data_IF_862018046749
#
_entry.id   IF_862018046749
#
_cell.length_a   1.000
_cell.length_b   1.000
_cell.length_c   1.000
_cell.angle_alpha   90.00
_cell.angle_beta   90.00
_cell.angle_gamma   90.00
#
_symmetry.space_group_name_H-M   'P 1'
#
loop_
_entity.id
_entity.type
_entity.pdbx_description
1 polymer ?
#
# COMPACT_ATOMS: atom_id res chain seq x y z
N UNK A 1 22.79 2.51 11.27
CA UNK A 1 22.45 1.75 9.84
C UNK A 1 23.88 1.26 8.91
N UNK A 2 23.64 0.08 8.55
CA UNK A 2 25.10 -0.19 7.60
C UNK A 2 24.33 0.53 6.48
N UNK A 3 25.32 0.58 5.22
CA UNK A 3 24.92 0.73 3.76
C UNK A 3 24.30 0.20 2.97
N UNK A 4 23.66 -1.00 3.60
CA UNK A 4 23.27 -2.05 2.62
C UNK A 4 21.67 -1.76 3.12
N UNK A 5 21.62 -1.47 4.98
CA UNK A 5 20.26 -1.25 5.42
C UNK A 5 19.65 -0.13 4.45
N UNK A 6 20.56 0.60 4.07
CA UNK A 6 20.29 2.29 3.47
C UNK A 6 19.69 2.28 2.44
N UNK A 7 20.51 1.42 1.61
CA UNK A 7 20.77 0.71 0.13
C UNK A 7 19.51 0.11 -0.08
N UNK A 8 18.73 -0.93 0.56
CA UNK A 8 17.49 -1.61 0.76
C UNK A 8 15.96 -0.17 1.16
N UNK A 9 16.33 0.36 1.89
CA UNK A 9 15.09 1.53 2.61
C UNK A 9 15.25 2.27 0.97
N UNK A 10 15.97 2.79 0.43
CA UNK A 10 15.90 3.46 -0.65
C UNK A 10 15.61 2.83 -1.91
N UNK A 11 15.95 1.83 -2.30
CA UNK A 11 15.14 0.90 -3.32
C UNK A 11 13.82 0.51 -3.32
N UNK A 12 13.61 0.31 -1.69
CA UNK A 12 11.77 0.00 -1.64
C UNK A 12 11.55 1.45 -2.37
N UNK A 13 11.81 2.05 -2.06
CA UNK A 13 11.08 3.62 -2.21
C UNK A 13 10.65 3.79 -3.69
N UNK A 14 12.06 3.79 -3.78
CA UNK A 14 12.34 3.70 -5.83
C UNK A 14 11.15 3.35 -6.07
N UNK A 15 11.80 1.58 -6.20
CA UNK A 15 10.74 0.81 -6.70
C UNK A 15 8.97 1.11 -6.38
N UNK A 16 8.78 1.65 -5.37
CA UNK A 16 7.05 1.81 -4.82
C UNK A 16 6.94 3.35 -6.05
N UNK A 17 7.56 4.19 -5.78
CA UNK A 17 7.05 5.55 -6.61
C UNK A 17 7.30 4.89 -8.40
N UNK A 18 7.79 3.68 -8.71
CA UNK A 18 7.78 3.29 -10.16
C UNK A 18 6.94 2.65 -10.42
N UNK A 19 6.28 1.67 -9.70
CA UNK A 19 5.21 0.56 -9.40
C UNK A 19 3.49 1.81 -9.52
N UNK A 20 3.73 2.94 -8.61
CA UNK A 20 3.12 3.50 -8.78
C UNK A 20 2.64 4.68 -9.84
N UNK A 21 3.66 5.00 -10.42
CA UNK A 21 3.70 5.38 -11.41
C UNK A 21 3.31 4.34 -12.82
N UNK A 22 3.63 3.23 -12.39
CA UNK A 22 3.22 2.10 -13.88
C UNK A 22 1.64 1.97 -13.71
N UNK A 23 0.96 2.13 -12.51
CA UNK A 23 -0.20 1.72 -12.33
C UNK A 23 -1.11 2.86 -12.56
N UNK A 24 -0.41 4.27 -12.51
CA UNK A 24 -1.38 5.25 -13.26
C UNK A 24 -0.84 5.69 -14.69
N UNK A 25 0.01 4.72 -15.44
CA UNK A 25 0.02 4.98 -16.78
C UNK A 25 -0.84 3.64 -17.31
N UNK A 26 -0.75 2.78 -17.19
CA UNK A 26 -1.81 1.41 -17.33
C UNK A 26 -3.32 2.41 -17.49
N UNK A 27 -3.84 2.98 -16.45
CA UNK A 27 -4.90 2.85 -16.09
C UNK A 27 -5.12 4.44 -17.23
N UNK A 28 -4.29 4.83 -17.57
CA UNK A 28 -4.68 6.16 -18.78
C UNK A 28 -4.64 4.97 -20.10
N UNK A 29 -3.56 3.95 -20.46
CA UNK A 29 -4.09 3.11 -21.65
C UNK A 29 -5.51 2.22 -21.60
N UNK A 30 -6.07 2.11 -20.02
CA UNK A 30 -7.35 1.37 -20.66
C UNK A 30 -8.69 1.90 -20.49
N UNK A 31 -8.43 3.59 -20.93
CA UNK A 31 -9.25 4.33 -21.14
C UNK A 31 -9.44 4.66 -22.64
N UNK A 32 -8.45 4.15 -23.11
CA UNK A 32 -8.24 3.99 -24.29
C UNK A 32 -8.05 2.73 -25.44
N UNK A 33 -9.32 2.15 -25.61
CA UNK A 33 -8.96 0.62 -25.88
C UNK A 33 -8.05 0.71 -27.61
N UNK A 34 -7.12 1.01 -28.02
CA UNK A 34 -6.29 0.38 -28.73
C UNK A 34 -5.41 -0.49 -28.76
N UNK A 35 -6.21 -2.36 -29.46
CA UNK A 35 -5.28 -3.23 -29.95
C UNK A 35 -5.52 -4.37 -28.95
N UNK A 36 -6.22 -5.58 -29.04
CA UNK A 36 -5.77 -6.59 -28.66
C UNK A 36 -4.92 -7.71 -28.68
N UNK A 37 -3.93 -6.89 -28.41
CA UNK A 37 -2.73 -7.49 -28.29
C UNK A 37 -1.87 -8.26 -27.10
N UNK A 38 -1.48 -9.62 -26.59
CA UNK A 38 -1.38 -9.99 -25.25
C UNK A 38 -0.44 -9.20 -24.81
N UNK A 39 -0.45 -9.16 -23.20
CA UNK A 39 0.33 -8.36 -22.61
C UNK A 39 1.57 -8.65 -22.80
N UNK A 40 2.16 -8.09 -23.52
CA UNK A 40 3.92 -7.58 -23.83
C UNK A 40 4.33 -6.86 -22.77
N UNK A 41 5.26 -7.68 -22.17
CA UNK A 41 5.98 -6.95 -20.32
C UNK A 41 6.06 -4.84 -20.76
N UNK A 42 5.46 -4.27 -20.47
CA UNK A 42 5.57 -2.84 -20.94
C UNK A 42 7.27 -2.75 -20.53
N UNK A 43 8.01 -1.57 -21.74
CA UNK A 43 9.17 -1.18 -21.11
C UNK A 43 9.42 -1.16 -19.75
N UNK A 44 8.50 -0.27 -19.49
CA UNK A 44 8.81 0.16 -18.08
C UNK A 44 8.67 -0.82 -16.94
N UNK A 45 7.69 -2.02 -17.17
CA UNK A 45 8.03 -3.44 -16.19
C UNK A 45 9.59 -4.00 -16.07
N UNK A 46 9.79 -3.96 -17.21
CA UNK A 46 11.16 -4.19 -17.71
C UNK A 46 12.23 -3.53 -16.86
N UNK A 47 12.02 -2.34 -16.96
CA UNK A 47 12.91 -1.39 -16.29
C UNK A 47 12.76 -1.48 -14.95
N UNK A 48 11.48 -1.23 -14.26
CA UNK A 48 11.12 -2.11 -12.85
C UNK A 48 11.61 -3.37 -12.23
N UNK A 49 11.89 -4.11 -13.05
CA UNK A 49 12.19 -5.66 -13.14
C UNK A 49 14.13 -5.28 -12.92
N UNK A 50 14.73 -4.78 -14.11
CA UNK A 50 16.12 -4.45 -14.02
C UNK A 50 16.94 -3.56 -13.08
N UNK A 51 15.62 -2.53 -12.73
CA UNK A 51 16.12 -1.46 -11.71
C UNK A 51 16.40 -2.45 -10.45
N UNK A 52 14.98 -3.34 -10.03
CA UNK A 52 14.85 -4.35 -9.17
C UNK A 52 16.06 -5.53 -8.83
N UNK A 53 17.03 -5.47 -9.85
CA UNK A 53 17.91 -6.71 -9.83
C UNK A 53 19.11 -5.59 -9.82
N UNK A 54 19.33 -4.38 -10.14
CA UNK A 54 20.33 -3.96 -9.79
C UNK A 54 20.55 -3.62 -8.32
N UNK A 55 19.64 -2.94 -8.05
CA UNK A 55 19.38 -2.73 -6.97
C UNK A 55 19.59 -3.97 -5.60
N UNK A 56 19.13 -5.19 -5.90
CA UNK A 56 19.49 -6.06 -4.88
C UNK A 56 21.01 -6.97 -5.02
N UNK A 57 21.77 -6.53 -6.35
CA UNK A 57 23.17 -6.31 -6.50
C UNK A 57 23.80 -5.80 -5.88
N UNK A 58 23.07 -4.45 -5.68
CA UNK A 58 24.32 -3.38 -4.70
C UNK A 58 23.85 -3.70 -3.38
N UNK A 59 22.72 -4.07 -2.83
CA UNK A 59 22.49 -4.46 -1.42
C UNK A 59 23.60 -5.41 -1.53
N UNK A 60 23.41 -6.68 -1.89
CA UNK A 60 24.50 -7.73 -1.62
C UNK A 60 25.78 -7.46 -1.40
N UNK A 61 26.09 -7.14 -2.62
CA UNK A 61 27.42 -6.93 -2.53
C UNK A 61 27.78 -5.61 -1.17
N UNK A 62 27.28 -4.57 -1.22
CA UNK A 62 27.13 -3.60 0.29
C UNK A 62 27.02 -4.73 1.67
N UNK A 63 26.18 -5.69 1.60
CA UNK A 63 26.36 -6.34 2.90
C UNK A 63 28.15 -7.67 2.39
N UNK A 64 27.80 -7.56 1.86
CA UNK A 64 29.19 -8.76 1.35
C UNK A 64 30.49 -8.17 1.62
N UNK A 65 30.88 -6.75 1.23
CA UNK A 65 31.91 -5.89 1.41
C UNK A 65 32.30 -5.20 2.79
N UNK A 66 30.81 -4.82 3.26
CA UNK A 66 30.64 -4.08 4.59
C UNK A 66 31.83 -2.66 4.31
N UNK A 67 31.43 -1.81 3.47
CA UNK A 67 32.43 -0.70 3.29
C UNK A 67 32.12 0.12 4.30
N UNK A 68 33.04 0.90 4.45
CA UNK A 68 33.31 1.68 5.69
C UNK A 68 32.76 3.02 5.06
N UNK A 69 31.56 3.55 5.23
CA UNK A 69 31.01 4.74 4.61
C UNK A 69 31.02 6.12 6.31
N UNK A 70 30.98 6.88 5.66
CA UNK A 70 31.87 8.24 6.70
C UNK A 70 29.43 8.47 6.82
N UNK A 71 29.87 9.15 8.38
CA UNK A 71 28.66 9.45 8.42
C UNK A 71 27.64 10.55 7.29
N UNK A 72 28.85 11.55 7.25
CA UNK A 72 28.27 12.84 6.65
C UNK A 72 27.76 12.11 5.15
N UNK A 73 28.27 11.14 4.58
CA UNK A 73 28.05 10.58 3.28
C UNK A 73 27.15 9.83 3.44
N UNK A 74 26.70 9.30 4.40
CA UNK A 74 25.12 8.91 4.52
C UNK A 74 24.21 9.43 4.97
N UNK A 75 24.39 10.60 5.79
CA UNK A 75 23.30 11.92 5.91
C UNK A 75 23.02 12.57 4.20
N UNK A 76 24.02 12.87 3.62
CA UNK A 76 23.82 12.87 2.15
C UNK A 76 22.91 12.71 1.29
N UNK A 77 23.53 11.44 0.98
CA UNK A 77 22.49 10.49 0.67
C UNK A 77 21.02 10.32 0.97
N UNK A 78 20.82 10.41 2.43
CA UNK A 78 19.42 10.27 2.90
C UNK A 78 19.06 11.91 2.78
N UNK A 79 19.18 12.62 2.75
CA UNK A 79 18.86 14.12 2.49
C UNK A 79 18.50 14.08 1.11
N UNK A 80 19.62 13.76 -0.24
CA UNK A 80 19.26 13.38 -1.04
C UNK A 80 18.11 12.83 -2.00
N UNK A 81 17.64 11.87 -1.13
CA UNK A 81 16.60 10.81 -1.49
C UNK A 81 15.39 11.39 -0.57
N UNK A 82 15.46 11.90 0.61
CA UNK A 82 14.32 12.21 1.21
C UNK A 82 13.67 13.59 1.18
N UNK A 83 14.44 14.45 0.43
CA UNK A 83 14.19 15.88 -0.04
C UNK A 83 13.03 15.81 -1.48
N UNK A 84 13.50 14.75 -2.12
CA UNK A 84 12.84 14.66 -3.12
C UNK A 84 11.16 13.52 -3.41
N UNK A 85 12.08 13.03 -2.29
CA UNK A 85 10.32 11.97 -1.60
C UNK A 85 9.37 12.72 -1.32
N UNK A 86 9.83 13.23 -0.42
CA UNK A 86 9.24 14.21 0.39
C UNK A 86 8.24 15.44 -0.89
N UNK A 87 8.48 15.82 -1.11
CA UNK A 87 8.11 16.99 -2.74
C UNK A 87 7.33 15.96 -3.12
N UNK A 88 7.60 14.40 -3.94
CA UNK A 88 6.61 13.95 -4.53
C UNK A 88 6.20 13.36 -3.85
N UNK A 89 5.47 13.04 -2.65
CA UNK A 89 4.82 12.81 -1.83
C UNK A 89 3.93 13.95 -0.92
N UNK A 90 4.42 15.16 -1.07
CA UNK A 90 3.56 16.37 -1.31
C UNK A 90 2.48 16.68 -2.66
N UNK A 91 3.30 16.86 -3.60
CA UNK A 91 2.68 16.92 -4.78
C UNK A 91 1.66 15.93 -4.86
N UNK A 92 1.81 14.80 -5.22
CA UNK A 92 1.02 13.53 -5.31
C UNK A 92 0.05 13.39 -4.35
N UNK A 93 0.44 13.65 -3.27
CA UNK A 93 -0.49 13.40 -1.82
C UNK A 93 -1.66 14.40 -1.83
N UNK A 94 -1.20 15.82 -2.23
CA UNK A 94 -2.21 17.01 -1.61
C UNK A 94 -2.89 17.57 -3.16
N UNK A 95 -1.98 17.77 -4.03
CA UNK A 95 -2.14 18.52 -5.63
C UNK A 95 -2.94 17.42 -6.46
N UNK A 96 -2.46 16.31 -6.70
CA UNK A 96 -2.89 15.30 -7.81
C UNK A 96 -2.81 14.01 -7.52
N UNK A 97 -4.04 13.86 -7.53
CA UNK A 97 -4.85 12.07 -7.39
C UNK A 97 -4.18 11.30 -8.26
N UNK A 98 -3.36 11.71 -9.22
CA UNK A 98 -3.26 10.61 -10.41
C UNK A 98 -2.13 9.20 -10.21
N UNK A 99 -1.81 8.99 -9.08
CA UNK A 99 -0.84 7.97 -8.59
C UNK A 99 -1.43 6.97 -7.37
N UNK A 100 -2.67 7.95 -7.11
CA UNK A 100 -3.51 6.69 -6.37
C UNK A 100 -4.17 5.48 -6.62
N UNK A 101 -3.26 4.61 -6.63
CA UNK A 101 -4.47 3.62 -6.90
C UNK A 101 -5.89 3.53 -6.76
N UNK A 102 -6.70 2.32 -7.59
CA UNK A 102 -7.93 2.31 -7.73
C UNK A 102 -8.27 1.56 -6.82
N UNK A 103 -9.15 1.68 -5.68
CA UNK A 103 -9.22 1.14 -4.79
C UNK A 103 -10.95 0.01 -5.09
N UNK A 104 -10.98 -1.35 -5.19
CA UNK A 104 -12.35 -2.22 -5.24
C UNK A 104 -12.96 -2.41 -3.70
N UNK A 105 -13.85 -3.00 -3.80
CA UNK A 105 -14.08 -3.85 -2.53
C UNK A 105 -12.99 -4.52 -1.43
N UNK A 106 -12.13 -5.34 -2.55
CA UNK A 106 -11.75 -6.56 -1.70
C UNK A 106 -10.46 -5.83 -1.26
N UNK A 107 -9.64 -4.69 -1.72
CA UNK A 107 -8.67 -4.15 -1.76
C UNK A 107 -8.79 -3.33 0.05
N UNK A 108 -10.26 -3.07 -0.14
CA UNK A 108 -10.45 -2.44 1.49
C UNK A 108 -10.91 -3.39 2.17
N UNK A 109 -11.62 -4.46 2.33
CA UNK A 109 -11.47 -5.36 2.99
C UNK A 109 -10.78 -6.32 3.54
N UNK A 110 -9.47 -6.73 2.50
CA UNK A 110 -8.23 -6.96 2.92
C UNK A 110 -7.61 -6.06 3.41
N UNK A 111 -7.33 -4.74 2.98
CA UNK A 111 -6.55 -3.87 3.88
C UNK A 111 -6.73 -3.31 5.47
N UNK A 112 -8.24 -3.80 5.54
CA UNK A 112 -9.17 -4.04 6.81
C UNK A 112 -8.63 -5.27 7.76
N UNK A 113 -8.70 -6.05 7.04
CA UNK A 113 -8.05 -6.94 7.80
C UNK A 113 -6.50 -6.93 8.38
N UNK A 114 -6.12 -7.16 7.35
CA UNK A 114 -4.63 -6.92 7.43
C UNK A 114 -4.32 -5.68 9.02
N UNK A 115 -5.24 -4.76 8.76
CA UNK A 115 -5.10 -3.64 9.88
C UNK A 115 -5.79 -4.01 11.02
N UNK A 116 -6.71 -4.99 10.99
CA UNK A 116 -7.31 -5.26 12.53
C UNK A 116 -6.01 -6.56 13.22
N UNK A 117 -5.61 -7.44 12.08
CA UNK A 117 -4.45 -8.78 12.40
C UNK A 117 -3.40 -8.18 13.18
N UNK A 118 -2.84 -6.48 12.53
CA UNK A 118 -2.22 -5.63 13.40
C UNK A 118 -2.45 -5.23 14.49
N UNK A 119 -3.30 -4.67 14.81
CA UNK A 119 -4.54 -4.32 16.11
C UNK A 119 -4.11 -4.90 16.98
N UNK A 120 -5.15 -6.15 16.95
CA UNK A 120 -5.07 -7.48 17.70
C UNK A 120 -3.52 -8.14 18.09
N UNK A 121 -2.16 -7.79 16.89
CA UNK A 121 -0.87 -8.48 17.66
C UNK A 121 0.04 -7.51 18.77
N UNK A 122 -0.56 -5.93 18.30
CA UNK A 122 0.26 -5.42 19.04
C UNK A 122 -0.53 -4.07 20.08
N UNK A 123 -1.43 -4.10 19.97
CA UNK A 123 -2.21 -3.09 20.95
C UNK A 123 -3.41 -4.12 21.84
N UNK A 124 -3.50 -3.43 23.06
CA UNK A 124 -4.38 -4.19 24.16
C UNK A 124 -5.62 -3.20 24.16
N UNK A 125 -6.11 -3.15 22.63
CA UNK A 125 -7.67 -2.46 22.55
C UNK A 125 -8.56 -2.93 23.22
N UNK A 126 -9.11 -2.15 24.58
CA UNK A 126 -10.67 -2.48 24.67
C UNK A 126 -11.84 -3.21 23.53
N UNK A 127 -12.28 -4.23 23.88
CA UNK A 127 -13.62 -5.39 23.00
C UNK A 127 -14.43 -4.10 22.01
N UNK A 128 -14.78 -2.71 22.71
CA UNK A 128 -15.24 -1.69 22.13
C UNK A 128 -14.79 -0.88 20.86
N UNK A 129 -13.08 -0.48 21.34
CA UNK A 129 -12.80 0.01 19.81
C UNK A 129 -12.59 -0.69 18.65
N UNK A 130 -12.38 -2.24 19.16
CA UNK A 130 -12.20 -3.53 18.15
C UNK A 130 -13.73 -3.94 17.35
N UNK A 131 -14.68 -3.56 18.00
CA UNK A 131 -15.86 -3.45 17.50
C UNK A 131 -16.49 -2.73 16.67
N UNK A 132 -16.17 -1.38 16.91
CA UNK A 132 -16.49 0.06 16.09
C UNK A 132 -15.77 -0.20 15.03
N UNK A 133 -14.53 -0.45 15.23
CA UNK A 133 -13.45 -0.46 13.72
C UNK A 133 -13.80 -1.47 13.02
N UNK A 134 -14.60 -2.99 13.77
CA UNK A 134 -14.66 -3.63 12.96
C UNK A 134 -16.09 -3.78 12.26
N UNK A 135 -16.86 -2.78 12.51
CA UNK A 135 -18.65 -2.46 11.43
C UNK A 135 -18.60 -2.06 10.32
N UNK A 136 -17.35 -1.27 10.26
CA UNK A 136 -17.31 -0.94 8.47
C UNK A 136 -16.84 -2.19 7.90
N UNK A 137 -16.25 -2.69 8.38
CA UNK A 137 -15.40 -4.22 7.49
C UNK A 137 -16.28 -5.00 7.34
N UNK A 138 -17.36 -5.57 8.13
CA UNK A 138 -18.01 -6.43 8.20
C UNK A 138 -19.20 -5.75 7.07
N UNK A 139 -19.56 -4.39 7.00
CA UNK A 139 -20.66 -3.65 6.14
C UNK A 139 -19.62 -4.29 4.74
N UNK A 140 -18.71 -3.81 4.08
CA UNK A 140 -17.68 -4.11 3.18
C UNK A 140 -18.14 -5.46 3.00
N UNK A 141 -17.42 -6.52 4.23
CA UNK A 141 -17.60 -7.81 3.66
C UNK A 141 -19.07 -8.62 3.37
N UNK A 142 -19.65 -8.23 3.59
CA UNK A 142 -21.63 -8.18 3.05
C UNK A 142 -22.00 -7.61 2.16
N UNK A 143 -21.08 -6.45 2.08
CA UNK A 143 -21.54 -6.02 0.73
C UNK A 143 -20.68 -6.70 -0.79
N UNK A 144 -19.49 -7.08 -0.69
CA UNK A 144 -18.62 -7.85 -1.70
C UNK A 144 -19.69 -9.24 -1.65
N UNK A 145 -20.10 -9.91 -0.67
CA UNK A 145 -20.85 -10.95 -0.85
C UNK A 145 -22.13 -10.68 -2.02
N UNK A 146 -22.85 -9.76 -1.75
CA UNK A 146 -23.98 -9.38 -2.18
C UNK A 146 -23.82 -9.12 -3.29
N UNK A 147 -22.72 -8.49 -4.01
CA UNK A 147 -22.79 -7.95 -5.27
C UNK A 147 -23.85 -6.99 -6.03
N UNK A 148 -23.89 -5.69 -5.17
CA UNK A 148 -25.35 -4.66 -4.75
C UNK A 148 -24.07 -3.69 -5.15
N UNK A 149 -25.24 -2.67 -6.15
CA UNK A 149 -24.21 -1.36 -6.91
C UNK A 149 -24.64 -0.13 -5.63
N UNK A 150 -22.97 -0.25 -5.33
CA UNK A 150 -23.44 1.30 -4.38
C UNK A 150 -23.38 2.31 -4.57
N UNK A 151 -24.37 3.18 -3.36
CA UNK A 151 -24.21 4.47 -4.43
C UNK A 151 -22.59 5.24 -3.50
N UNK A 152 -22.54 6.19 -4.44
CA UNK A 152 -21.31 6.80 -4.05
C UNK A 152 -20.80 7.47 -3.03
N UNK A 153 -22.05 8.30 -2.09
CA UNK A 153 -21.54 8.49 -0.77
C UNK A 153 -21.06 7.41 -0.14
N UNK A 154 -21.80 5.66 0.10
CA UNK A 154 -21.40 5.11 1.27
C UNK A 154 -19.55 4.54 0.38
N UNK A 155 -19.72 4.51 -0.60
CA UNK A 155 -18.53 4.46 -1.03
C UNK A 155 -16.91 5.13 -0.96
N UNK A 156 -17.74 6.65 -0.79
CA UNK A 156 -16.69 7.54 0.51
C UNK A 156 -16.20 7.20 1.59
N UNK A 157 -17.28 6.86 2.10
CA UNK A 157 -17.61 6.59 3.52
C UNK A 157 -16.59 5.03 3.72
N UNK A 158 -16.22 4.07 2.93
CA UNK A 158 -15.52 3.42 2.74
C UNK A 158 -14.63 3.48 2.07
N UNK A 159 -14.47 4.22 1.40
CA UNK A 159 -12.63 4.66 1.37
C UNK A 159 -11.92 5.84 2.19
N UNK A 160 -12.63 6.49 2.64
CA UNK A 160 -12.65 7.07 3.88
C UNK A 160 -11.63 6.08 4.88
N UNK A 161 -12.67 4.84 5.33
CA UNK A 161 -12.35 4.02 6.10
C UNK A 161 -10.86 3.03 5.82
N UNK A 162 -10.79 2.82 4.23
CA UNK A 162 -9.83 2.25 4.04
C UNK A 162 -8.52 2.98 4.46
N UNK A 163 -8.66 4.28 3.73
CA UNK A 163 -7.28 5.13 4.04
C UNK A 163 -7.48 5.72 5.85
N UNK A 164 -7.64 5.65 6.82
CA UNK A 164 -7.70 5.51 8.21
C UNK A 164 -7.37 4.38 8.63
N UNK A 165 -7.43 2.69 7.66
CA UNK A 165 -6.81 1.56 8.31
C UNK A 165 -4.99 1.32 7.19
N UNK A 166 -5.10 1.96 6.63
CA UNK A 166 -3.89 2.76 6.02
C UNK A 166 -2.79 3.86 7.10
N UNK A 167 -3.72 4.44 7.79
CA UNK A 167 -2.78 5.46 8.38
C UNK A 167 -2.87 4.88 9.90
N UNK A 168 -3.01 4.06 10.06
CA UNK A 168 -2.74 3.14 11.58
C UNK A 168 -2.01 2.13 11.35
N UNK A 169 -1.88 1.39 10.22
CA UNK A 169 -0.89 0.46 9.48
C UNK A 169 0.67 1.86 9.64
N UNK A 170 0.35 2.78 8.64
CA UNK A 170 1.95 3.81 8.77
C UNK A 170 2.51 3.93 10.12
N UNK A 171 1.46 4.63 11.14
CA UNK A 171 1.82 5.19 12.77
C UNK A 171 2.14 4.10 13.00
N UNK A 172 1.83 2.34 13.15
CA UNK A 172 2.35 1.63 14.13
C UNK A 172 3.65 0.89 13.34
N UNK A 173 3.82 0.68 12.43
CA UNK A 173 4.99 -0.30 11.65
C UNK A 173 5.79 0.62 10.74
N UNK A 174 5.49 1.40 9.96
CA UNK A 174 6.86 2.33 9.08
C UNK A 174 6.99 3.43 9.67
N UNK A 175 6.32 4.27 10.44
CA UNK A 175 6.86 5.06 10.98
C UNK A 175 8.24 4.90 11.73
N UNK A 176 8.62 4.29 12.14
CA UNK A 176 9.88 3.61 13.38
C UNK A 176 11.42 3.39 12.49
N UNK A 177 10.66 2.94 10.78
CA UNK A 177 11.72 2.85 9.85
C UNK A 177 11.88 3.85 9.23
N UNK A 178 11.43 5.12 9.17
CA UNK A 178 11.76 6.68 8.56
C UNK A 178 12.44 7.37 9.92
N UNK A 179 11.62 7.46 11.12
CA UNK A 179 11.42 8.18 12.17
C UNK A 179 12.07 7.06 13.53
N UNK A 180 13.44 6.73 13.42
CA UNK A 180 13.83 5.99 14.80
C UNK A 180 13.86 7.09 15.68
N UNK A 181 13.22 6.38 16.81
CA UNK A 181 12.78 7.09 18.13
C UNK A 181 14.37 7.31 18.99
N UNK A 182 15.03 6.09 18.90
CA UNK A 182 16.56 5.76 19.68
C UNK A 182 16.98 4.95 18.53
N UNK A 183 18.46 5.09 18.46
CA UNK A 183 19.57 4.51 18.22
C UNK A 183 19.06 2.92 18.82
N UNK A 184 18.75 2.71 20.13
CA UNK A 184 19.19 1.69 20.42
C UNK A 184 17.69 0.93 20.10
N UNK A 185 16.53 1.45 19.80
CA UNK A 185 15.54 0.98 19.39
C UNK A 185 15.82 -0.15 18.04
N UNK A 186 16.84 0.65 17.06
CA UNK A 186 17.22 -0.61 15.45
C UNK A 186 17.88 -1.54 16.07
N UNK A 187 18.83 -1.70 17.40
CA UNK A 187 19.11 -3.03 17.57
C UNK A 187 18.12 -4.30 18.24
N UNK A 188 17.00 -3.77 18.72
CA UNK A 188 16.24 -4.53 19.10
C UNK A 188 15.17 -5.56 18.80
N UNK A 189 15.28 -5.37 17.72
CA UNK A 189 14.92 -6.33 16.54
C UNK A 189 15.71 -6.52 15.65
N UNK A 190 16.55 -7.42 15.10
CA UNK A 190 17.25 -7.80 13.97
C UNK A 190 16.80 -7.67 12.75
N UNK A 191 16.53 -6.64 12.49
CA UNK A 191 15.91 -6.46 10.91
C UNK A 191 16.85 -6.37 9.60
N UNK A 192 16.73 -7.47 8.74
CA UNK A 192 16.82 -7.68 7.75
C UNK A 192 16.83 -6.72 5.89
N UNK A 193 17.82 -7.33 5.63
CA UNK A 193 17.53 -6.02 4.35
C UNK A 193 16.33 -6.04 3.91
N UNK A 194 16.03 -7.25 3.88
CA UNK A 194 14.24 -7.13 3.01
C UNK A 194 13.21 -6.49 3.99
N UNK A 195 13.24 -6.55 5.51
CA UNK A 195 12.29 -5.93 6.36
C UNK A 195 12.83 -4.30 5.74
N UNK A 196 14.15 -4.12 5.91
CA UNK A 196 14.37 -2.17 5.17
C UNK A 196 13.71 -1.98 3.86
N UNK A 197 13.68 -3.03 2.92
CA UNK A 197 13.30 -2.94 1.67
C UNK A 197 12.08 -2.38 1.41
N UNK A 198 11.08 -3.51 2.21
CA UNK A 198 9.77 -3.32 2.48
C UNK A 198 9.53 -2.31 3.08
N UNK A 199 9.89 -2.00 4.30
CA UNK A 199 9.73 -0.84 4.81
C UNK A 199 9.32 0.26 3.81
N UNK A 200 10.93 0.59 3.29
CA UNK A 200 10.94 2.18 2.43
C UNK A 200 9.58 1.95 1.25
N UNK A 201 9.56 0.62 0.89
CA UNK A 201 8.66 0.47 -0.19
C UNK A 201 6.62 0.92 0.59
N UNK A 202 6.17 0.20 1.27
CA UNK A 202 5.15 0.24 2.32
C UNK A 202 5.11 1.77 3.00
N UNK A 203 6.26 2.01 3.08
CA UNK A 203 6.79 3.57 3.47
C UNK A 203 5.77 4.73 3.05
N UNK A 204 6.69 4.83 1.52
CA UNK A 204 5.96 5.82 1.06
C UNK A 204 5.11 5.18 0.28
N UNK A 205 4.31 4.23 0.22
CA UNK A 205 3.22 3.96 -0.16
C UNK A 205 1.92 4.56 0.97
N UNK A 206 2.24 4.41 2.33
CA UNK A 206 1.68 4.50 3.56
C UNK A 206 1.27 5.97 3.92
N UNK A 207 2.46 6.66 3.50
CA UNK A 207 3.07 8.01 3.81
C UNK A 207 1.81 9.06 2.69
N UNK A 208 2.22 8.44 1.64
CA UNK A 208 1.17 9.24 0.46
C UNK A 208 -0.67 9.00 0.58
N UNK A 209 -0.56 7.88 0.75
CA UNK A 209 -1.94 8.00 1.52
C UNK A 209 -2.63 8.46 2.64
N UNK A 210 -2.03 8.65 3.48
CA UNK A 210 -1.99 9.32 4.72
C UNK A 210 -1.98 11.10 4.40
N UNK A 211 -1.47 11.39 3.67
CA UNK A 211 -1.41 12.74 3.18
C UNK A 211 -2.47 12.97 2.43
N UNK A 212 -3.09 11.79 1.46
CA UNK A 212 -3.90 12.00 0.69
C UNK A 212 -5.79 11.79 1.58
N UNK A 213 -5.50 11.03 2.50
CA UNK A 213 -6.65 11.17 3.56
C UNK A 213 -6.61 12.59 3.99
N UNK A 214 -5.89 13.50 4.62
CA UNK A 214 -6.32 14.95 4.88
C UNK A 214 -6.65 15.77 3.81
N UNK A 215 -6.28 15.50 3.04
CA UNK A 215 -7.45 15.88 1.39
C UNK A 215 -9.03 15.40 1.60
N UNK A 216 -8.75 14.00 1.62
CA UNK A 216 -9.91 13.34 1.42
C UNK A 216 -11.01 13.62 2.85
N UNK A 217 -10.07 13.85 3.82
CA UNK A 217 -11.21 14.44 4.56
C UNK A 217 -12.32 15.56 4.54
N UNK A 218 -11.36 16.87 3.89
CA UNK A 218 -11.91 17.84 3.78
C UNK A 218 -13.31 17.64 2.68
N UNK A 219 -12.64 16.76 1.44
CA UNK A 219 -13.67 16.78 0.96
C UNK A 219 -14.88 15.90 1.70
N UNK A 220 -14.62 15.03 2.20
CA UNK A 220 -16.17 14.08 2.98
C UNK A 220 -16.74 15.14 3.71
N UNK A 221 -16.27 15.53 4.45
CA UNK A 221 -16.49 17.06 5.32
C UNK A 221 -17.37 17.98 4.59
N UNK A 222 -17.16 18.37 3.00
CA UNK A 222 -17.85 19.16 2.02
C UNK A 222 -19.41 18.08 2.03
N UNK A 223 -19.60 17.43 2.29
CA UNK A 223 -21.15 16.03 1.89
C UNK A 223 -22.19 16.57 2.91
N UNK A 224 -21.51 17.44 3.91
CA UNK A 224 -22.48 17.98 5.09
C UNK A 224 -23.45 18.87 4.15
N UNK A 225 -22.39 19.68 3.38
CA UNK A 225 -23.80 20.76 2.52
C UNK A 225 -23.87 20.35 1.58
N UNK A 226 -24.98 20.54 1.38
CA UNK A 226 -25.88 19.69 -0.27
C UNK A 226 -25.21 20.25 -1.63
N UNK A 227 -25.13 21.37 -1.68
CA UNK A 227 -24.15 21.91 -2.65
C UNK A 227 -22.58 21.86 -3.53
N UNK A 228 -22.08 20.83 -2.33
CA UNK A 228 -20.55 20.07 -2.87
C UNK A 228 -20.96 19.08 -3.05
N UNK A 229 -22.19 18.34 -2.84
CA UNK A 229 -22.07 16.74 -2.92
C UNK A 229 -21.45 16.41 -3.84
N UNK A 230 -22.00 17.36 -5.31
CA UNK A 230 -21.42 16.83 -6.79
C UNK A 230 -19.79 16.61 -6.55
N UNK A 231 -19.21 17.29 -5.57
CA UNK A 231 -17.83 16.59 -5.53
C UNK A 231 -17.43 15.18 -5.31
N UNK A 232 -17.79 14.75 -5.00
CA UNK A 232 -18.25 13.36 -4.31
C UNK A 232 -17.79 12.41 -5.79
N UNK A 233 -19.46 13.23 -5.83
CA UNK A 233 -20.10 12.26 -7.41
C UNK A 233 -19.04 12.62 -8.61
N UNK A 234 -18.35 13.61 -9.04
CA UNK A 234 -17.47 13.12 -10.29
C UNK A 234 -15.84 12.81 -9.61
N UNK A 235 -15.55 12.80 -8.28
CA UNK A 235 -14.21 11.97 -7.59
C UNK A 235 -14.47 10.52 -7.48
N UNK A 236 -15.37 10.18 -7.00
CA UNK A 236 -15.68 8.50 -6.06
C UNK A 236 -14.97 7.65 -7.83
N UNK A 237 -15.65 7.88 -8.88
CA UNK A 237 -15.37 6.76 -10.17
C UNK A 237 -14.23 7.09 -10.69
N UNK A 238 -13.58 8.17 -10.23
CA UNK A 238 -12.06 7.91 -9.88
C UNK A 238 -11.36 7.53 -9.18
N UNK A 239 -11.76 7.11 -8.34
CA UNK A 239 -10.62 6.78 -6.91
C UNK A 239 -11.33 5.20 -6.95
N UNK A 240 -12.59 4.67 -7.31
CA UNK A 240 -13.28 3.46 -6.86
C UNK A 240 -13.35 2.66 -8.21
N UNK A 241 -13.37 1.15 -8.01
CA UNK A 241 -13.10 0.69 -9.15
C UNK A 241 -14.52 0.10 -8.82
N UNK A 242 -15.27 0.44 -9.97
CA UNK A 242 -16.96 -0.12 -9.81
C UNK A 242 -16.89 -2.16 -10.29
N UNK A 243 -15.57 -2.47 -10.69
CA UNK A 243 -15.63 -3.94 -11.64
C UNK A 243 -15.93 -4.41 -9.97
N UNK A 244 -17.48 -5.88 -10.11
CA UNK A 244 -17.63 -6.43 -8.95
C UNK A 244 -16.97 -7.64 -9.38
N UNK A 245 -16.81 -8.11 -8.61
CA UNK A 245 -15.66 -9.47 -8.60
C UNK A 245 -16.84 -10.89 -7.79
N UNK A 246 -16.12 -11.79 -8.82
CA UNK A 246 -17.07 -12.98 -8.17
C UNK A 246 -16.96 -13.18 -6.81
N UNK A 247 -17.92 -13.68 -5.66
CA UNK A 247 -17.52 -13.89 -4.53
C UNK A 247 -17.18 -14.81 -4.17
N UNK A 248 -17.11 -16.06 -5.18
CA UNK A 248 -15.95 -17.37 -4.76
C UNK A 248 -14.64 -16.84 -4.69
N UNK A 249 -14.09 -15.97 -6.11
CA UNK A 249 -12.64 -15.48 -6.08
C UNK A 249 -12.60 -14.47 -4.81
N UNK A 250 -13.81 -13.68 -4.44
CA UNK A 250 -13.78 -12.55 -3.37
C UNK A 250 -13.28 -13.55 -1.64
N UNK A 251 -13.92 -14.45 -1.71
CA UNK A 251 -13.37 -15.47 -0.38
C UNK A 251 -12.17 -16.35 -0.62
N UNK A 252 -11.56 -16.79 -1.69
CA UNK A 252 -10.23 -17.37 -1.98
C UNK A 252 -9.23 -16.37 -1.75
N UNK A 253 -9.21 -15.04 -2.15
CA UNK A 253 -8.49 -13.72 -1.50
C UNK A 253 -8.41 -13.61 -0.19
N UNK A 254 -9.43 -13.59 0.38
CA UNK A 254 -9.66 -13.64 1.83
C UNK A 254 -8.51 -14.35 2.55
N UNK A 255 -9.38 -15.77 1.99
CA UNK A 255 -8.29 -16.86 2.63
C UNK A 255 -7.11 -17.03 2.62
N UNK A 256 -6.44 -16.71 1.15
CA UNK A 256 -5.34 -16.88 0.89
C UNK A 256 -4.63 -15.92 1.65
N UNK A 257 -4.66 -14.33 1.80
CA UNK A 257 -4.41 -13.69 3.37
C UNK A 257 -4.59 -14.05 4.51
N UNK A 258 -5.91 -14.80 5.12
CA UNK A 258 -5.91 -15.26 5.89
C UNK A 258 -4.38 -16.50 6.88
N UNK A 259 -4.51 -17.02 5.46
CA UNK A 259 -3.90 -18.38 5.61
C UNK A 259 -2.34 -17.81 5.64
N UNK A 260 -1.85 -16.89 4.92
CA UNK A 260 -0.52 -16.21 5.12
C UNK A 260 0.28 -15.69 6.56
N UNK A 261 -0.92 -14.78 6.76
CA UNK A 261 -1.14 -14.40 8.37
C UNK A 261 -0.91 -15.81 9.44
N UNK A 262 -1.88 -17.02 9.77
CA UNK A 262 -1.67 -17.56 10.29
C UNK A 262 -0.50 -18.77 10.08
N UNK A 263 -0.34 -19.01 8.70
CA UNK A 263 1.09 -19.76 8.61
C UNK A 263 2.42 -18.84 9.51
N UNK A 264 2.45 -17.31 8.87
CA UNK A 264 3.33 -16.55 9.21
C UNK A 264 3.57 -16.51 10.99
N UNK A 265 1.95 -16.49 11.74
CA UNK A 265 2.12 -16.89 13.03
C UNK A 265 2.78 -17.81 13.63
N UNK A 266 2.64 -19.32 12.96
CA UNK A 266 3.05 -20.69 13.11
C UNK A 266 4.41 -20.59 12.97
N UNK A 267 5.22 -20.25 12.21
CA UNK A 267 6.30 -20.72 11.48
C UNK A 267 7.51 -19.43 11.75
N UNK A 268 7.11 -18.09 11.75
CA UNK A 268 7.56 -16.67 12.43
C UNK A 268 8.72 -16.59 11.05
N UNK A 269 8.28 -17.16 9.96
CA UNK A 269 9.88 -16.89 8.22
C UNK A 269 9.85 -15.85 8.36
N UNK A 270 8.60 -14.62 8.62
CA UNK A 270 9.45 -13.61 8.44
C UNK A 270 8.75 -12.75 9.24
N UNK A 271 9.40 -11.21 9.71
CA UNK A 271 9.05 -10.52 10.87
C UNK A 271 7.20 -9.99 10.67
N UNK A 272 6.96 -9.84 11.50
CA UNK A 272 5.18 -9.89 11.46
C UNK A 272 5.10 -8.36 10.86
N UNK A 273 6.21 -7.16 10.80
CA UNK A 273 5.95 -5.82 9.82
C UNK A 273 5.73 -6.35 8.44
N UNK A 274 7.08 -7.12 8.37
CA UNK A 274 7.27 -7.30 6.45
C UNK A 274 6.51 -8.23 6.16
N UNK A 275 5.79 -8.91 6.88
CA UNK A 275 4.57 -9.58 6.38
C UNK A 275 3.23 -8.89 5.79
N UNK A 276 2.99 -7.70 6.74
CA UNK A 276 2.35 -7.13 6.75
C UNK A 276 1.96 -5.81 5.63
N UNK A 277 3.40 -5.57 5.35
CA UNK A 277 3.64 -5.13 4.65
C UNK A 277 3.58 -5.20 3.26
N UNK A 278 4.02 -6.82 2.90
CA UNK A 278 4.20 -7.25 1.75
C UNK A 278 2.49 -7.16 1.74
N UNK A 279 1.97 -7.95 2.41
CA UNK A 279 0.64 -8.27 2.04
C UNK A 279 -0.49 -6.73 1.83
N UNK A 280 -0.18 -5.41 2.24
CA UNK A 280 -0.72 -4.25 1.89
C UNK A 280 0.10 -4.06 0.36
N UNK A 281 1.25 -4.03 -0.07
CA UNK A 281 1.57 -3.90 -1.28
C UNK A 281 0.90 -4.79 -2.18
N UNK A 282 0.44 -5.65 -2.09
CA UNK A 282 0.40 -6.86 -3.07
C UNK A 282 -1.69 -6.85 -3.13
N UNK A 283 -2.24 -6.32 -1.69
CA UNK A 283 -3.41 -6.02 -2.26
C UNK A 283 -3.55 -4.84 -2.75
N UNK A 284 -2.72 -3.98 -2.59
CA UNK A 284 -3.12 -2.47 -3.81
C UNK A 284 -2.59 -2.99 -5.30
N UNK A 285 -1.60 -3.64 -5.44
CA UNK A 285 -0.65 -3.19 -6.82
C UNK A 285 -1.29 -4.54 -7.82
N UNK A 286 -2.13 -6.01 -7.12
CA UNK A 286 -2.13 -7.24 -7.76
C UNK A 286 -3.65 -7.23 -7.74
N UNK A 287 -4.92 -6.83 -6.99
CA UNK A 287 -5.80 -6.75 -6.93
C UNK A 287 -6.32 -6.12 -7.70
N UNK A 288 -6.07 -4.68 -8.44
CA UNK A 288 -6.76 -4.28 -9.04
C UNK A 288 -6.59 -4.63 -10.78
N UNK A 289 -5.93 -6.24 -10.85
CA UNK A 289 -5.87 -6.54 -12.19
C UNK A 289 -7.13 -7.55 -12.25
N UNK A 290 -7.87 -7.44 -13.21
CA UNK A 290 -8.98 -8.31 -14.07
C UNK A 290 -8.18 -9.67 -14.22
N UNK A 291 -8.61 -10.54 -13.22
CA UNK A 291 -8.12 -12.07 -13.81
C UNK A 291 -9.35 -12.42 -14.65
N UNK A 292 -9.08 -12.69 -16.33
CA UNK A 292 -9.70 -13.11 -16.86
C UNK A 292 -9.26 -14.15 -17.06
N UNK A 293 -9.86 -15.45 -16.43
CA UNK A 293 -10.23 -16.57 -16.26
C UNK A 293 -10.68 -16.53 -17.35
N UNK A 294 -10.09 -17.09 -18.82
CA UNK A 294 -10.51 -17.31 -19.97
C UNK A 294 -11.60 -17.78 -19.96
N UNK A 295 -12.44 -17.51 -20.63
CA UNK A 295 -14.12 -18.13 -20.68
C UNK A 295 -13.74 -19.64 -21.94
N UNK A 296 -13.76 -20.52 -21.41
CA UNK A 296 -13.21 -21.94 -22.32
C UNK A 296 -13.36 -22.85 -20.84
N UNK A 297 -15.36 -22.81 -20.51
CA UNK A 297 -15.65 -24.11 -20.10
C UNK A 297 -17.18 -24.14 -20.70
#
# INVERSE_FOLDING_TARGET
MTLAAYLAVISGILIEILLLWEAADRRNTLLHPSTLVAPSFNRLQQGIALFALIAWLAITLAEFFKPSVSASILAALQSAVMAPTFAFLFIFGMVSPKLLPRVNEQTIVTTSLVTFYSLLSTARFEWFWLAILLLPTLGIFWMGLTSRTMHPYLKSLLYFWYLVGLLIMALQHNLKIFIPSSPQDLNAVAMTNLDYFLGGAAGVFLLLHSIFLVRFFLMLTALIRPANRHLILRTMPRLFNDRQIPPVQFIGLLTFFGAILVLNHFTGILSSTSVLNLLILFAVHFMERPVFLTDRL
#
